data_IF_619780450969
#
_entry.id   IF_619780450969
#
_cell.length_a   1.000
_cell.length_b   1.000
_cell.length_c   1.000
_cell.angle_alpha   90.00
_cell.angle_beta   90.00
_cell.angle_gamma   90.00
#
_symmetry.space_group_name_H-M   'P 1'
#
loop_
_entity.id
_entity.type
_entity.pdbx_description
1 polymer ?
#
# COMPACT_ATOMS: atom_id res chain seq x y z
N UNK A 1 25.39 -1.67 -25.16
CA UNK A 1 25.97 -1.03 -23.66
C UNK A 1 25.49 0.40 -23.82
N UNK A 2 24.76 0.35 -22.50
CA UNK A 2 24.08 1.38 -21.68
C UNK A 2 24.91 2.24 -20.36
N UNK A 3 25.12 3.25 -20.57
CA UNK A 3 26.46 3.82 -19.96
C UNK A 3 26.05 4.66 -19.11
N UNK A 4 24.73 4.52 -18.30
CA UNK A 4 24.19 5.27 -16.73
C UNK A 4 23.50 4.61 -16.00
N UNK A 5 24.05 3.62 -15.67
CA UNK A 5 23.95 2.84 -14.08
C UNK A 5 24.55 3.63 -13.54
N UNK A 6 24.65 4.88 -12.92
CA UNK A 6 25.29 5.89 -11.85
C UNK A 6 24.96 4.47 -10.82
N UNK A 7 25.74 4.02 -9.65
CA UNK A 7 25.53 3.49 -8.44
C UNK A 7 25.06 4.65 -7.69
N UNK A 8 23.63 4.07 -7.40
CA UNK A 8 22.81 4.91 -6.72
C UNK A 8 23.16 4.43 -5.05
N UNK A 9 23.84 5.61 -4.12
CA UNK A 9 24.39 4.74 -2.98
C UNK A 9 23.21 4.22 -1.99
N UNK A 10 23.26 3.12 -1.84
CA UNK A 10 22.35 2.47 -0.60
C UNK A 10 22.65 2.87 0.55
N UNK A 11 21.70 3.97 0.56
CA UNK A 11 21.43 4.26 2.14
C UNK A 11 21.26 3.51 3.18
N UNK A 12 22.38 3.10 3.72
CA UNK A 12 22.04 2.25 5.35
C UNK A 12 20.57 2.72 6.36
N UNK A 13 19.48 1.39 5.91
CA UNK A 13 18.49 2.09 7.09
C UNK A 13 18.59 2.52 8.21
N UNK A 14 18.38 3.63 8.40
CA UNK A 14 18.43 3.93 9.81
C UNK A 14 17.38 2.76 10.64
N UNK A 15 18.63 3.21 12.06
CA UNK A 15 18.20 1.81 13.06
C UNK A 15 16.72 2.17 13.30
N UNK A 16 15.84 2.60 13.30
CA UNK A 16 14.96 2.76 14.10
C UNK A 16 13.63 1.80 12.91
N UNK A 17 14.28 2.36 11.59
CA UNK A 17 13.43 1.48 10.85
C UNK A 17 13.42 0.06 10.51
N UNK A 18 15.07 -0.35 11.05
CA UNK A 18 15.07 -1.94 11.40
C UNK A 18 14.00 -2.58 12.23
N UNK A 19 14.18 -1.65 13.33
CA UNK A 19 13.28 -2.20 14.55
C UNK A 19 12.31 -2.23 14.07
N UNK A 20 11.43 -1.70 13.47
CA UNK A 20 10.06 -2.06 13.07
C UNK A 20 9.98 -2.59 11.94
N UNK A 21 10.26 -2.93 11.11
CA UNK A 21 10.31 -4.25 10.07
C UNK A 21 10.87 -5.60 10.84
N UNK A 22 11.77 -5.39 11.81
CA UNK A 22 12.01 -7.06 12.57
C UNK A 22 10.84 -7.46 13.02
N UNK A 23 10.03 -6.43 13.97
CA UNK A 23 9.04 -6.51 14.50
C UNK A 23 7.95 -6.75 13.93
N UNK A 24 7.49 -6.43 12.68
CA UNK A 24 6.57 -6.45 11.48
C UNK A 24 6.51 -8.24 11.25
N UNK A 25 7.86 -8.59 10.56
CA UNK A 25 8.22 -10.15 9.85
C UNK A 25 7.97 -11.17 11.29
N UNK A 26 8.53 -10.57 12.35
CA UNK A 26 7.62 -10.98 13.48
C UNK A 26 6.32 -11.36 13.43
N UNK A 27 5.30 -10.34 13.67
CA UNK A 27 4.56 -10.64 13.96
C UNK A 27 3.31 -11.06 12.94
N UNK A 28 4.30 -10.89 11.05
CA UNK A 28 3.50 -11.75 10.27
C UNK A 28 4.21 -13.54 10.40
N UNK A 29 4.87 -13.88 11.12
CA UNK A 29 6.09 -15.01 10.59
C UNK A 29 6.25 -15.32 9.65
N UNK A 30 7.06 -14.02 9.00
CA UNK A 30 7.90 -14.25 7.58
C UNK A 30 9.03 -14.83 7.67
N UNK A 31 8.98 -15.49 6.69
CA UNK A 31 10.27 -16.48 6.81
C UNK A 31 11.46 -15.73 6.03
N UNK A 32 12.42 -16.05 6.72
CA UNK A 32 13.64 -15.01 6.43
C UNK A 32 14.02 -14.87 5.32
N UNK A 33 13.73 -15.83 4.23
CA UNK A 33 13.90 -15.92 3.05
C UNK A 33 12.79 -14.30 1.93
N UNK A 34 11.51 -14.82 2.49
CA UNK A 34 10.48 -13.62 1.66
C UNK A 34 11.42 -12.28 3.17
N UNK A 35 11.82 -12.15 4.42
CA UNK A 35 12.05 -11.25 4.78
C UNK A 35 13.33 -10.72 3.97
N UNK A 36 14.31 -11.17 3.51
CA UNK A 36 15.32 -10.83 3.05
C UNK A 36 14.58 -9.77 1.63
N UNK A 37 13.81 -10.60 0.91
CA UNK A 37 13.05 -9.98 -0.76
C UNK A 37 12.41 -8.75 -0.38
N UNK A 38 12.08 -8.72 1.30
CA UNK A 38 10.98 -6.91 1.42
C UNK A 38 11.77 -5.94 1.86
N UNK A 39 13.31 -6.78 2.79
CA UNK A 39 14.30 -5.75 2.73
C UNK A 39 15.27 -4.59 1.26
N UNK A 40 14.54 -5.44 0.42
CA UNK A 40 15.41 -5.56 -1.17
C UNK A 40 14.21 -3.81 -0.99
N UNK A 41 13.12 -3.90 -0.80
CA UNK A 41 11.95 -2.55 -1.03
C UNK A 41 12.76 -1.89 -0.24
N UNK A 42 14.08 -1.07 0.20
CA UNK A 42 14.56 -0.25 0.83
C UNK A 42 15.07 0.73 -0.38
N UNK A 43 14.66 2.26 -0.11
CA UNK A 43 15.18 3.05 -1.41
C UNK A 43 14.39 3.41 -2.57
N UNK A 44 12.96 2.35 -2.57
CA UNK A 44 12.32 2.55 -3.89
C UNK A 44 11.22 3.33 -2.85
N UNK A 45 10.64 4.14 -3.62
CA UNK A 45 9.36 4.89 -3.73
C UNK A 45 8.30 3.53 -3.76
N UNK A 46 7.21 4.03 -2.85
CA UNK A 46 6.27 2.54 -2.81
C UNK A 46 5.04 3.62 -2.91
N UNK A 47 4.27 3.58 -4.26
CA UNK A 47 3.08 3.88 -4.68
C UNK A 47 1.82 2.85 -4.52
N UNK A 48 0.81 2.91 -3.61
CA UNK A 48 -0.17 2.42 -4.39
C UNK A 48 -1.22 2.69 -5.09
N UNK A 49 -1.95 2.20 -5.90
CA UNK A 49 -3.32 2.50 -6.51
C UNK A 49 -4.49 1.20 -6.19
N UNK A 50 -5.45 2.07 -5.60
CA UNK A 50 -6.66 1.71 -4.25
C UNK A 50 -8.05 1.47 -5.39
N UNK A 51 -8.35 0.20 -5.82
CA UNK A 51 -9.74 0.26 -6.35
C UNK A 51 -10.66 0.80 -5.57
N UNK A 52 -11.69 2.29 -5.68
CA UNK A 52 -12.55 2.50 -5.02
C UNK A 52 -13.77 2.25 -5.53
N UNK A 53 -14.04 1.58 -6.57
CA UNK A 53 -15.20 1.35 -7.75
C UNK A 53 -15.78 1.13 -6.80
N UNK A 54 -17.68 1.34 -7.57
CA UNK A 54 -18.64 0.61 -6.96
C UNK A 54 -18.70 -0.84 -6.72
N UNK A 55 -18.25 -1.53 -7.22
CA UNK A 55 -18.23 -2.54 -8.04
C UNK A 55 -17.46 -3.67 -6.38
N UNK A 56 -16.43 -2.90 -5.48
CA UNK A 56 -15.87 -3.19 -4.54
C UNK A 56 -16.93 -3.34 -3.39
N UNK A 57 -18.37 -2.61 -3.61
CA UNK A 57 -19.00 -3.19 -2.50
C UNK A 57 -19.70 -4.44 -2.27
N UNK A 58 -19.31 -5.34 -3.36
CA UNK A 58 -19.54 -6.93 -3.76
C UNK A 58 -19.02 -7.57 -2.53
N UNK A 59 -20.33 -8.19 -2.02
CA UNK A 59 -19.75 -9.42 -0.72
C UNK A 59 -18.81 -10.22 -1.23
N UNK A 60 -17.88 -11.05 -0.37
CA UNK A 60 -16.78 -11.64 -0.47
C UNK A 60 -17.52 -13.01 0.09
N UNK A 61 -18.00 -14.47 -0.19
CA UNK A 61 -18.20 -15.43 0.02
C UNK A 61 -19.66 -15.66 -0.33
N UNK A 62 -20.12 -17.37 0.13
CA UNK A 62 -21.54 -18.07 0.20
C UNK A 62 -22.21 -17.21 1.29
N UNK A 63 -23.77 -16.94 0.39
CA UNK A 63 -24.21 -16.44 1.95
C UNK A 63 -24.70 -17.66 2.87
N UNK A 64 -23.97 -17.34 3.69
CA UNK A 64 -24.52 -18.66 4.63
C UNK A 64 -25.63 -18.00 6.18
N UNK A 65 -26.67 -19.03 5.92
CA UNK A 65 -27.81 -18.48 6.43
C UNK A 65 -27.89 -17.93 8.31
N UNK A 66 -26.43 -17.61 8.42
CA UNK A 66 -26.51 -17.14 9.67
C UNK A 66 -26.22 -15.51 9.58
N UNK A 67 -26.96 -14.52 9.84
CA UNK A 67 -27.49 -13.24 9.69
C UNK A 67 -26.01 -12.46 9.96
N UNK A 68 -24.79 -12.61 10.23
CA UNK A 68 -23.48 -12.20 9.92
C UNK A 68 -23.51 -11.13 8.41
N UNK A 69 -22.99 -10.24 9.02
CA UNK A 69 -22.58 -9.30 7.54
C UNK A 69 -21.77 -9.98 7.22
N UNK A 70 -21.53 -9.82 5.51
CA UNK A 70 -21.04 -10.61 4.99
C UNK A 70 -19.90 -9.36 4.23
N UNK A 71 -18.23 -9.36 4.50
CA UNK A 71 -17.15 -8.43 4.22
C UNK A 71 -17.84 -8.43 2.48
N UNK A 72 -17.33 -7.29 2.40
CA UNK A 72 -17.02 -6.80 0.87
C UNK A 72 -15.54 -6.88 0.44
N UNK A 73 -15.37 -6.71 -1.05
CA UNK A 73 -14.19 -6.39 -1.45
C UNK A 73 -13.54 -5.15 -1.08
N UNK A 74 -14.47 -4.38 -0.39
CA UNK A 74 -13.87 -3.19 0.01
C UNK A 74 -13.20 -3.24 1.06
N UNK A 75 -13.87 -3.94 2.18
CA UNK A 75 -13.69 -4.44 3.46
C UNK A 75 -12.15 -5.14 3.26
N UNK A 76 -11.74 -6.12 2.63
CA UNK A 76 -10.73 -6.78 1.86
C UNK A 76 -9.73 -5.90 2.18
N UNK A 77 -9.82 -5.16 0.75
CA UNK A 77 -9.45 -4.10 0.66
C UNK A 77 -8.42 -3.58 1.60
N UNK A 78 -9.17 -2.68 2.41
CA UNK A 78 -9.04 -1.98 3.75
C UNK A 78 -7.72 -3.04 4.47
N UNK A 79 -8.34 -4.10 4.82
CA UNK A 79 -6.78 -4.85 5.57
C UNK A 79 -6.26 -4.92 5.27
N UNK A 80 -6.13 -5.21 3.32
CA UNK A 80 -4.65 -5.71 2.93
C UNK A 80 -4.05 -4.38 2.88
N UNK A 81 -4.39 -3.14 2.26
CA UNK A 81 -3.59 -1.93 2.05
C UNK A 81 -3.30 -1.62 3.45
N UNK A 82 -3.90 -1.83 4.71
CA UNK A 82 -3.57 -1.72 6.07
C UNK A 82 -2.01 -1.87 6.51
N UNK A 83 -2.26 -3.51 6.49
CA UNK A 83 -1.11 -4.17 6.56
C UNK A 83 -0.05 -3.75 5.75
N UNK A 84 -0.39 -3.49 4.40
CA UNK A 84 1.07 -3.42 3.53
C UNK A 84 1.55 -2.06 3.64
N UNK A 85 1.00 -1.03 3.86
CA UNK A 85 1.04 0.25 4.44
C UNK A 85 2.32 0.48 5.85
N UNK A 86 1.57 -0.33 6.60
CA UNK A 86 2.45 -0.76 7.66
C UNK A 86 3.74 -1.30 7.68
N UNK A 87 4.02 -2.18 6.55
CA UNK A 87 5.04 -3.12 6.17
C UNK A 87 6.23 -2.13 5.27
N UNK A 88 5.80 -1.31 4.23
CA UNK A 88 6.12 -0.61 3.65
C UNK A 88 6.62 0.95 4.42
N UNK A 89 6.31 1.27 4.83
CA UNK A 89 6.23 2.51 5.93
C UNK A 89 7.65 2.25 6.98
N UNK A 90 7.83 0.60 6.99
CA UNK A 90 9.27 0.08 7.91
C UNK A 90 10.59 -0.08 6.92
N UNK A 91 10.22 -0.11 5.40
CA UNK A 91 11.26 0.37 4.94
C UNK A 91 11.54 1.13 3.93
N UNK A 92 10.23 2.66 3.46
CA UNK A 92 10.33 3.43 3.26
C UNK A 92 10.50 4.83 4.22
N UNK A 93 11.38 5.63 4.46
CA UNK A 93 11.81 6.81 5.64
C UNK A 93 10.31 7.68 5.39
N UNK A 94 10.11 7.97 3.81
CA UNK A 94 9.40 8.85 3.70
C UNK A 94 8.00 8.92 3.25
N UNK A 95 7.32 7.38 3.88
CA UNK A 95 6.43 7.12 4.00
C UNK A 95 5.46 6.20 2.82
N UNK A 96 4.40 6.08 2.12
CA UNK A 96 3.68 5.41 1.55
C UNK A 96 2.68 6.76 0.70
N UNK A 97 2.56 6.54 -0.61
CA UNK A 97 1.56 7.22 -1.29
C UNK A 97 0.69 6.22 -1.71
N UNK A 98 -1.04 6.52 -1.54
CA UNK A 98 -2.15 5.78 -1.86
C UNK A 98 -2.93 6.82 -2.35
N UNK A 99 -2.63 6.45 -3.88
CA UNK A 99 -3.83 7.05 -4.96
C UNK A 99 -5.45 6.18 -5.05
N UNK A 100 -6.07 6.47 -5.47
CA UNK A 100 -7.54 6.13 -5.56
C UNK A 100 -8.53 6.03 -6.63
N UNK A 101 -9.22 4.85 -7.42
CA UNK A 101 -9.37 5.03 -8.33
C UNK A 101 -10.57 6.25 -8.75
N UNK A 102 -11.44 6.88 -7.68
CA UNK A 102 -12.36 7.99 -7.75
C UNK A 102 -12.21 8.63 -6.28
N UNK A 103 -11.13 9.25 -5.94
CA UNK A 103 -11.49 10.21 -4.55
C UNK A 103 -9.68 10.69 -5.09
N UNK A 104 -9.09 11.64 -3.74
CA UNK A 104 -8.28 12.14 -3.96
C UNK A 104 -6.64 11.65 -3.31
N UNK A 105 -5.70 11.39 -3.77
CA UNK A 105 -4.55 10.73 -2.95
C UNK A 105 -3.98 11.09 -1.73
N UNK A 106 -3.52 10.30 -0.92
CA UNK A 106 -3.16 10.59 0.47
C UNK A 106 -1.45 10.11 0.27
N UNK A 107 -1.17 11.20 0.17
CA UNK A 107 0.36 11.27 0.22
C UNK A 107 0.99 11.09 1.81
N UNK A 108 2.57 10.22 1.91
CA UNK A 108 3.01 10.47 2.93
C UNK A 108 2.48 9.94 4.27
N UNK A 109 2.35 8.32 3.83
CA UNK A 109 1.12 7.58 5.00
C UNK A 109 2.27 6.95 5.28
N UNK A 110 2.43 7.38 6.47
CA UNK A 110 3.47 6.61 7.82
C UNK A 110 2.61 5.15 8.54
N UNK A 111 0.99 5.34 8.80
CA UNK A 111 0.65 4.17 9.58
C UNK A 111 -0.81 3.96 8.49
N UNK A 112 -0.93 2.77 8.91
CA UNK A 112 -2.64 2.16 8.67
C UNK A 112 -3.59 3.25 9.30
N UNK A 113 -3.48 3.95 10.69
CA UNK A 113 -4.12 5.13 11.15
C UNK A 113 -5.02 5.61 10.64
N UNK A 114 -3.85 6.13 9.69
CA UNK A 114 -4.16 7.01 9.03
C UNK A 114 -5.10 7.27 7.62
N UNK A 115 -5.61 5.75 7.37
CA UNK A 115 -6.04 5.73 6.31
C UNK A 115 -7.90 5.32 7.55
N UNK A 116 -7.99 5.69 8.25
CA UNK A 116 -9.55 5.60 8.76
C UNK A 116 -10.27 6.14 8.20
N UNK A 117 -10.17 7.56 8.10
CA UNK A 117 -11.11 8.54 7.92
C UNK A 117 -11.01 8.37 6.16
N UNK A 118 -10.23 7.88 5.44
CA UNK A 118 -10.26 7.56 3.89
C UNK A 118 -11.53 6.28 3.81
N UNK A 119 -11.03 5.31 4.98
CA UNK A 119 -11.32 4.19 4.49
C UNK A 119 -13.00 4.16 4.75
N UNK A 120 -12.95 5.27 5.85
CA UNK A 120 -14.89 5.45 6.78
C UNK A 120 -15.69 5.81 5.51
N UNK A 121 -15.25 6.33 4.11
CA UNK A 121 -15.95 6.59 3.04
C UNK A 121 -16.43 5.24 2.05
N UNK A 122 -17.37 4.96 1.38
CA UNK A 122 -17.92 3.99 1.14
C UNK A 122 -17.62 4.37 -0.87
N UNK A 123 -16.99 3.02 -1.60
CA UNK A 123 -16.05 3.06 -2.61
C UNK A 123 -17.66 3.09 -3.92
N UNK A 124 -17.34 4.21 -4.85
CA UNK A 124 -18.32 4.66 -5.78
C UNK A 124 -17.29 4.76 -7.18
N UNK A 125 -17.96 4.98 -8.13
CA UNK A 125 -18.11 5.60 -9.46
C UNK A 125 -16.92 4.17 -10.31
N UNK A 126 -16.12 4.79 -11.09
CA UNK A 126 -15.65 3.84 -12.64
C UNK A 126 -14.36 3.18 -12.13
N UNK A 127 -14.06 2.50 -12.65
CA UNK A 127 -12.33 2.13 -12.94
C UNK A 127 -11.43 2.52 -13.46
N UNK A 128 -11.16 3.77 -14.08
CA UNK A 128 -10.52 5.07 -14.52
C UNK A 128 -9.09 4.53 -14.34
N UNK A 129 -8.59 3.22 -14.29
CA UNK A 129 -7.43 2.91 -14.00
C UNK A 129 -5.84 3.33 -14.70
N UNK A 130 -6.31 3.74 -15.88
CA UNK A 130 -4.71 4.36 -17.11
C UNK A 130 -4.87 5.69 -16.90
N UNK A 131 -5.76 6.30 -16.30
CA UNK A 131 -5.48 7.87 -16.07
C UNK A 131 -5.15 8.29 -14.53
N UNK A 132 -5.58 7.70 -13.40
CA UNK A 132 -4.86 7.73 -12.36
C UNK A 132 -2.99 7.06 -12.49
N UNK A 133 -3.02 5.83 -13.12
CA UNK A 133 -1.31 5.26 -13.72
C UNK A 133 -0.92 6.72 -14.36
N UNK A 134 -1.66 7.45 -15.20
CA UNK A 134 -0.96 8.47 -15.46
C UNK A 134 -0.36 9.56 -14.33
N UNK A 135 -1.54 9.57 -14.01
CA UNK A 135 -1.65 11.02 -12.70
C UNK A 135 -0.51 10.41 -11.76
N UNK A 136 0.11 9.22 -11.25
CA UNK A 136 0.93 8.67 -10.35
C UNK A 136 1.84 8.99 -11.51
N UNK A 137 2.47 8.73 -12.18
CA UNK A 137 3.97 8.98 -13.36
C UNK A 137 4.07 10.33 -13.81
N UNK A 138 2.89 11.32 -13.19
CA UNK A 138 3.35 12.63 -13.74
C UNK A 138 3.49 13.41 -12.43
N UNK A 139 3.14 13.26 -11.21
CA UNK A 139 3.23 13.50 -10.05
C UNK A 139 4.63 13.09 -9.25
N UNK A 140 4.91 12.05 -9.72
CA UNK A 140 6.85 10.94 -10.04
C UNK A 140 7.75 11.35 -10.22
N UNK A 141 7.55 12.31 -11.01
CA UNK A 141 7.98 12.89 -12.20
C UNK A 141 8.87 14.30 -12.08
N UNK A 142 7.69 15.23 -11.15
CA UNK A 142 8.64 16.47 -10.83
C UNK A 142 9.42 16.43 -9.10
N UNK A 143 9.12 15.21 -8.43
CA UNK A 143 9.89 14.92 -7.27
C UNK A 143 11.52 14.74 -7.44
#
# INVERSE_FOLDING_TARGET
MYPHLQSRSFHEPAEKNMAGFEEFVRQYNINETFATKLRGLHGYEIVFICDDSGSMKTPIGSVSGSGRQQSTRWEELKKTVSIVVDLASTVDPDGVDLYFLNRKPLLHVHSSKELIPTFAIPPNGATPIVRVLRQVLEDKKQE
#
